data_IF_670955869261
#
_entry.id   IF_670955869261
#
_cell.length_a   1.000
_cell.length_b   1.000
_cell.length_c   1.000
_cell.angle_alpha   90.00
_cell.angle_beta   90.00
_cell.angle_gamma   90.00
#
_symmetry.space_group_name_H-M   'P 1'
#
loop_
_entity.id
_entity.type
_entity.pdbx_description
1 polymer ?
#
# COMPACT_ATOMS: atom_id res chain seq x y z
N UNK A 1 36.72 21.65 0.29
CA UNK A 1 34.88 22.20 0.77
C UNK A 1 34.60 21.01 0.76
N UNK A 2 33.62 20.19 1.66
CA UNK A 2 33.02 19.24 2.00
C UNK A 2 31.39 19.57 0.90
N UNK A 3 31.12 18.77 -0.01
CA UNK A 3 29.33 18.59 -0.32
C UNK A 3 28.52 19.11 0.18
N UNK A 4 28.72 18.95 1.37
CA UNK A 4 27.29 19.17 2.50
C UNK A 4 27.14 20.74 3.23
N UNK A 5 28.45 21.85 2.55
CA UNK A 5 28.33 22.80 2.98
C UNK A 5 27.37 23.88 2.08
N UNK A 6 27.80 23.19 0.95
CA UNK A 6 26.71 24.01 0.32
C UNK A 6 24.95 23.63 0.27
N UNK A 7 24.52 22.31 0.35
CA UNK A 7 23.52 21.85 1.18
C UNK A 7 22.98 22.39 2.36
N UNK A 8 24.41 22.55 3.39
CA UNK A 8 23.45 23.43 4.45
C UNK A 8 23.18 24.77 4.30
N UNK A 9 23.50 25.54 3.43
CA UNK A 9 23.32 26.88 2.81
C UNK A 9 21.46 26.55 1.90
N UNK A 10 21.57 25.93 1.27
CA UNK A 10 20.04 25.62 0.53
C UNK A 10 19.33 25.06 1.64
N UNK A 11 19.53 24.06 2.87
CA UNK A 11 18.38 23.77 3.50
C UNK A 11 18.15 25.12 4.43
N UNK A 12 19.11 26.17 4.87
CA UNK A 12 18.67 27.61 5.41
C UNK A 12 17.79 28.60 4.55
N UNK A 13 18.28 28.42 3.48
CA UNK A 13 17.39 29.31 2.43
C UNK A 13 16.21 28.98 1.85
N UNK A 14 16.45 27.86 2.32
CA UNK A 14 14.66 27.04 2.31
C UNK A 14 14.38 26.75 3.58
N UNK A 15 14.93 27.46 4.36
CA UNK A 15 14.18 28.04 5.83
C UNK A 15 13.21 26.71 7.01
N UNK A 16 14.59 25.48 6.46
CA UNK A 16 14.60 24.46 7.21
C UNK A 16 14.91 24.95 8.60
N UNK A 17 14.06 24.31 9.84
CA UNK A 17 14.67 24.49 11.19
C UNK A 17 15.78 23.67 11.47
N UNK A 18 17.12 24.09 12.46
CA UNK A 18 17.48 22.79 13.07
C UNK A 18 16.65 21.90 13.77
N UNK A 19 17.18 20.60 13.72
CA UNK A 19 16.81 20.20 15.00
C UNK A 19 15.12 19.15 14.82
N UNK A 20 14.65 19.52 13.91
CA UNK A 20 14.31 18.51 13.26
C UNK A 20 13.92 16.89 13.04
N UNK A 21 13.18 16.29 12.84
CA UNK A 21 13.32 14.72 12.41
C UNK A 21 12.78 15.05 11.09
N UNK A 22 13.58 13.88 10.40
CA UNK A 22 13.34 14.13 8.75
C UNK A 22 13.28 12.45 8.80
N UNK A 23 12.46 12.42 7.29
CA UNK A 23 12.53 10.89 6.42
C UNK A 23 13.66 10.64 5.60
N UNK A 24 14.98 9.78 6.03
CA UNK A 24 15.59 9.65 4.50
C UNK A 24 15.69 8.57 4.15
N UNK A 25 15.18 9.29 2.75
CA UNK A 25 14.58 7.51 1.90
C UNK A 25 15.81 7.37 0.49
N UNK A 26 16.33 6.17 0.96
CA UNK A 26 17.34 5.92 -0.68
C UNK A 26 16.82 6.48 -1.64
N UNK A 27 17.58 6.99 -2.67
CA UNK A 27 17.59 6.84 -4.18
C UNK A 27 17.70 5.67 -4.74
N UNK A 28 16.41 5.09 -5.46
CA UNK A 28 16.54 4.29 -6.51
C UNK A 28 16.63 4.41 -7.69
N UNK A 29 17.40 3.66 -8.72
CA UNK A 29 17.88 3.83 -9.98
C UNK A 29 16.66 3.08 -10.59
N UNK A 30 16.97 3.30 -12.03
CA UNK A 30 16.24 2.32 -13.48
C UNK A 30 14.65 2.22 -12.34
N UNK A 31 13.71 3.33 -12.08
CA UNK A 31 12.43 3.17 -11.88
C UNK A 31 11.82 3.04 -13.53
N UNK A 32 10.87 2.59 -13.28
CA UNK A 32 9.94 2.37 -14.41
C UNK A 32 8.40 2.66 -14.06
N UNK A 33 7.56 3.09 -14.58
CA UNK A 33 5.88 3.28 -14.26
C UNK A 33 5.62 2.09 -13.72
N UNK A 34 4.47 1.85 -12.68
CA UNK A 34 3.68 0.51 -12.80
C UNK A 34 2.39 1.23 -13.05
N UNK A 35 0.84 0.68 -13.79
CA UNK A 35 0.17 0.26 -14.14
C UNK A 35 -0.87 -0.68 -13.87
N UNK A 36 -2.14 -0.05 -13.39
CA UNK A 36 -3.11 -1.22 -12.98
C UNK A 36 -3.23 -2.08 -13.70
N UNK A 37 -3.25 -3.51 -13.37
CA UNK A 37 -3.84 -4.72 -13.59
C UNK A 37 -4.64 -4.44 -14.78
N UNK A 38 -5.25 -4.95 -16.12
CA UNK A 38 -6.09 -4.75 -16.51
C UNK A 38 -7.47 -5.42 -16.07
N UNK A 39 -7.18 -6.61 -15.27
CA UNK A 39 -8.22 -7.11 -14.27
C UNK A 39 -8.91 -6.32 -13.44
N UNK A 40 -8.32 -4.95 -13.12
CA UNK A 40 -8.65 -4.29 -11.97
C UNK A 40 -9.12 -2.86 -12.76
N UNK A 41 -8.86 -3.11 -13.70
CA UNK A 41 -9.13 -1.89 -14.88
C UNK A 41 -10.49 -1.42 -15.06
N UNK A 42 -11.58 -0.42 -15.30
CA UNK A 42 -13.09 -0.74 -15.93
C UNK A 42 -13.66 -1.53 -16.61
N UNK A 43 -14.33 -2.80 -16.42
CA UNK A 43 -14.72 -3.41 -17.28
C UNK A 43 -14.11 -4.53 -16.86
N UNK A 44 -12.68 -4.76 -16.11
CA UNK A 44 -12.31 -5.59 -16.07
C UNK A 44 -12.80 -6.81 -14.82
N UNK A 45 -12.97 -8.33 -14.45
CA UNK A 45 -13.31 -8.83 -13.64
C UNK A 45 -12.88 -8.97 -12.00
N UNK A 46 -11.73 -8.48 -12.13
CA UNK A 46 -10.99 -8.47 -11.11
C UNK A 46 -9.71 -9.58 -10.81
N UNK A 47 -9.06 -9.82 -9.56
CA UNK A 47 -7.75 -10.53 -9.40
C UNK A 47 -8.40 -11.85 -9.26
N UNK A 48 -9.18 -12.65 -9.93
CA UNK A 48 -9.91 -13.79 -9.76
C UNK A 48 -9.21 -15.14 -9.79
N UNK A 49 -8.84 -16.49 -9.40
CA UNK A 49 -8.32 -17.98 -9.58
C UNK A 49 -9.30 -17.77 -11.35
N UNK A 50 -9.33 -17.81 -12.96
CA UNK A 50 -9.71 -18.20 -13.45
C UNK A 50 -8.57 -18.81 -13.96
N UNK A 51 -9.03 -20.03 -15.29
CA UNK A 51 -8.15 -20.91 -15.68
C UNK A 51 -7.26 -20.17 -17.30
N UNK A 52 -7.92 -18.94 -17.33
CA UNK A 52 -6.98 -17.62 -18.27
C UNK A 52 -6.26 -17.26 -17.86
N UNK A 53 -6.45 -16.90 -16.06
CA UNK A 53 -4.92 -16.37 -15.51
C UNK A 53 -4.09 -17.13 -15.25
N UNK A 54 -4.13 -18.30 -14.61
CA UNK A 54 -3.06 -19.56 -15.17
C UNK A 54 -2.93 -20.01 -16.04
N UNK A 55 -3.58 -20.40 -17.64
CA UNK A 55 -3.01 -20.96 -18.87
C UNK A 55 -2.35 -20.08 -19.57
N UNK A 56 -2.25 -18.62 -19.44
CA UNK A 56 -1.95 -17.71 -20.62
C UNK A 56 -1.19 -16.47 -20.05
N UNK A 57 -0.57 -16.75 -18.75
CA UNK A 57 0.18 -16.34 -18.32
C UNK A 57 2.04 -16.31 -17.73
N UNK A 58 2.95 -16.07 -17.78
CA UNK A 58 4.58 -16.13 -17.53
C UNK A 58 4.24 -16.54 -15.80
N UNK A 59 5.70 -16.47 -15.81
CA UNK A 59 5.99 -16.83 -13.88
C UNK A 59 5.63 -15.28 -13.72
N UNK A 60 6.92 -14.17 -14.25
CA UNK A 60 6.74 -12.84 -14.06
C UNK A 60 5.52 -12.71 -14.09
N UNK A 61 4.46 -12.50 -14.71
CA UNK A 61 3.28 -11.76 -15.00
C UNK A 61 2.18 -12.39 -13.65
N UNK A 62 2.58 -13.69 -13.42
CA UNK A 62 1.82 -14.31 -12.45
C UNK A 62 2.32 -13.35 -10.56
N UNK A 63 3.86 -13.37 -11.19
CA UNK A 63 4.53 -12.84 -9.68
C UNK A 63 4.38 -11.06 -9.68
N UNK A 64 3.63 -10.86 -10.66
CA UNK A 64 3.55 -9.33 -10.70
C UNK A 64 1.76 -9.27 -10.39
N UNK A 65 1.03 -10.11 -10.63
CA UNK A 65 -0.29 -10.34 -10.25
C UNK A 65 -0.65 -10.18 -8.29
N UNK A 66 0.64 -11.40 -8.25
CA UNK A 66 0.85 -11.25 -6.40
C UNK A 66 1.41 -10.13 -5.72
N UNK A 67 1.64 -9.44 -6.40
CA UNK A 67 2.76 -8.18 -5.88
C UNK A 67 1.67 -6.85 -5.56
N UNK A 68 0.73 -6.74 -6.40
CA UNK A 68 -0.40 -6.24 -7.13
C UNK A 68 -1.51 -6.19 -5.82
N UNK A 69 -1.90 -7.62 -5.28
CA UNK A 69 -2.49 -8.33 -4.45
C UNK A 69 -2.05 -7.97 -2.73
N UNK A 70 -0.86 -7.40 -2.59
CA UNK A 70 0.04 -7.14 -1.55
C UNK A 70 -0.28 -5.33 -1.39
N UNK A 71 -0.04 -5.20 -2.43
CA UNK A 71 -0.41 -3.51 -2.42
C UNK A 71 -1.46 -3.37 -2.05
N UNK A 72 -2.53 -3.81 -2.87
CA UNK A 72 -3.69 -3.43 -2.18
C UNK A 72 -4.48 -3.68 -0.36
N UNK A 73 -3.66 -4.99 -0.37
CA UNK A 73 -3.90 -5.02 0.92
C UNK A 73 -3.40 -4.14 1.95
N UNK A 74 -1.94 -3.37 1.61
CA UNK A 74 -1.63 -2.71 2.09
C UNK A 74 -2.19 -1.47 2.52
N UNK A 75 -2.36 -0.57 1.01
CA UNK A 75 -3.32 0.43 0.98
C UNK A 75 -4.40 0.38 1.66
N UNK A 76 -5.17 -0.83 1.99
CA UNK A 76 -6.55 -0.97 2.49
C UNK A 76 -5.86 -0.82 3.54
N UNK A 77 -5.41 -1.81 4.18
CA UNK A 77 -4.75 -1.44 5.34
C UNK A 77 -4.42 0.01 6.07
N UNK A 78 -3.49 0.40 5.59
CA UNK A 78 -2.98 1.93 5.59
C UNK A 78 -3.81 3.15 5.45
N UNK A 79 -5.78 2.53 4.59
CA UNK A 79 -6.04 3.55 4.02
C UNK A 79 -5.44 4.49 3.06
N UNK A 80 -4.30 4.23 1.99
CA UNK A 80 -2.85 4.97 1.17
C UNK A 80 -4.26 5.46 0.40
N UNK A 81 -4.52 6.51 -0.14
CA UNK A 81 -5.21 7.28 -1.26
C UNK A 81 -4.31 7.64 -2.05
N UNK A 82 -3.11 7.57 -2.26
CA UNK A 82 -2.04 8.47 -3.34
C UNK A 82 -1.86 7.51 -4.26
N UNK A 83 -2.56 6.41 -4.29
CA UNK A 83 -2.29 5.38 -5.53
C UNK A 83 -3.36 5.04 -6.40
N UNK A 84 -3.36 3.59 -6.39
CA UNK A 84 -4.45 2.83 -7.31
C UNK A 84 -6.17 3.88 -7.32
N UNK A 85 -6.68 4.35 -5.11
CA UNK A 85 -7.72 5.04 -5.31
C UNK A 85 -7.67 6.24 -5.99
N UNK A 86 -6.07 7.27 -5.88
CA UNK A 86 -6.15 8.21 -6.16
C UNK A 86 -6.98 7.93 -8.10
N UNK A 87 -6.19 7.42 -8.49
CA UNK A 87 -6.19 6.78 -10.21
C UNK A 87 -8.16 7.20 -10.21
N UNK A 88 -8.56 5.94 -9.36
CA UNK A 88 -10.03 5.40 -9.15
C UNK A 88 -10.94 6.85 -8.98
N UNK A 89 -10.28 7.74 -8.38
CA UNK A 89 -11.47 9.08 -7.87
C UNK A 89 -11.11 9.98 -8.97
N UNK A 90 -10.19 9.92 -9.61
CA UNK A 90 -9.77 10.83 -10.61
C UNK A 90 -10.07 10.46 -12.55
N UNK A 91 -11.06 9.49 -12.21
CA UNK A 91 -11.74 8.48 -13.47
C UNK A 91 -12.86 9.25 -13.45
N UNK A 92 -13.32 10.48 -12.54
CA UNK A 92 -15.07 10.58 -13.09
C UNK A 92 -14.23 12.22 -13.74
N UNK A 93 -13.04 12.49 -13.99
CA UNK A 93 -12.86 13.16 -14.94
C UNK A 93 -12.19 13.62 -15.95
N UNK A 94 -11.69 12.02 -16.13
CA UNK A 94 -10.85 11.48 -16.89
C UNK A 94 -10.99 10.04 -17.23
N UNK A 95 -11.46 9.50 -18.20
CA UNK A 95 -11.82 8.16 -18.33
C UNK A 95 -11.20 7.06 -18.66
N UNK A 96 -9.70 7.61 -19.17
CA UNK A 96 -8.35 6.99 -19.10
C UNK A 96 -7.32 6.86 -17.45
N UNK A 97 -7.73 7.30 -16.83
CA UNK A 97 -7.05 7.65 -15.31
C UNK A 97 -6.79 6.18 -15.27
N UNK A 98 -7.56 4.95 -15.15
CA UNK A 98 -6.96 3.64 -14.69
C UNK A 98 -6.32 3.14 -16.13
N UNK A 99 -6.13 3.74 -16.88
CA UNK A 99 -4.69 3.62 -17.83
C UNK A 99 -3.77 4.46 -17.59
N UNK A 100 -3.50 5.05 -17.03
CA UNK A 100 -2.48 5.69 -16.83
C UNK A 100 -1.52 5.54 -15.78
N UNK A 101 -0.21 5.49 -15.29
CA UNK A 101 0.47 5.24 -14.51
C UNK A 101 0.11 5.34 -13.24
N UNK A 102 0.66 4.50 -11.78
CA UNK A 102 -0.18 4.83 -10.59
C UNK A 102 0.71 5.58 -10.22
N UNK A 103 0.19 6.84 -9.09
CA UNK A 103 1.29 7.70 -8.51
C UNK A 103 1.72 7.26 -7.23
N UNK A 104 2.60 7.70 -7.15
CA UNK A 104 4.10 7.11 -6.41
C UNK A 104 4.26 5.39 -6.23
N UNK A 105 3.66 4.60 -7.50
CA UNK A 105 3.98 3.17 -7.57
C UNK A 105 4.89 3.23 -8.59
N UNK A 106 6.12 2.61 -8.59
CA UNK A 106 7.32 2.22 -9.51
C UNK A 106 7.28 0.74 -9.37
N UNK A 107 8.12 0.29 -10.92
CA UNK A 107 8.61 -0.74 -10.64
C UNK A 107 10.18 -0.96 -10.93
N UNK A 108 11.15 -1.57 -10.56
CA UNK A 108 12.41 -2.24 -10.82
C UNK A 108 12.95 -3.36 -11.40
N UNK A 109 12.65 -3.84 -12.54
CA UNK A 109 12.71 -5.26 -13.28
C UNK A 109 11.26 -5.51 -12.77
N UNK A 110 10.85 -6.64 -12.52
CA UNK A 110 9.34 -7.22 -12.08
C UNK A 110 8.89 -7.05 -10.62
N UNK A 111 9.79 -6.07 -9.85
CA UNK A 111 9.44 -5.63 -8.50
C UNK A 111 8.72 -4.78 -8.53
N UNK A 112 7.66 -4.52 -7.77
CA UNK A 112 7.32 -3.12 -7.53
C UNK A 112 7.48 -2.05 -6.21
N UNK A 113 7.93 -1.06 -6.37
CA UNK A 113 8.36 -0.22 -5.66
C UNK A 113 7.18 1.13 -5.49
N UNK A 114 7.05 0.70 -3.77
CA UNK A 114 5.93 1.45 -3.04
C UNK A 114 6.21 2.76 -2.52
N UNK A 115 6.91 3.91 -2.95
CA UNK A 115 7.09 5.09 -2.80
C UNK A 115 6.17 5.79 -2.18
N UNK A 116 6.31 7.09 -1.23
CA UNK A 116 6.26 7.48 -1.03
C UNK A 116 4.42 7.34 0.12
N UNK A 117 4.94 6.87 1.01
CA UNK A 117 3.58 6.10 1.97
C UNK A 117 3.22 6.91 3.17
N UNK A 118 3.61 8.25 3.24
CA UNK A 118 3.49 9.13 3.92
C UNK A 118 2.12 9.43 4.78
N UNK A 119 1.23 9.56 3.55
CA UNK A 119 -0.04 10.00 3.70
C UNK A 119 -0.97 8.60 3.82
N UNK A 120 -0.21 7.21 4.21
CA UNK A 120 -0.97 6.52 5.37
C UNK A 120 -1.32 6.52 6.42
N UNK A 121 -2.07 5.45 7.51
CA UNK A 121 -2.53 5.06 8.55
C UNK A 121 -2.96 7.04 8.76
N UNK A 122 -2.47 7.61 9.94
CA UNK A 122 -3.00 8.88 10.83
C UNK A 122 -3.51 9.52 10.03
N UNK A 123 -3.01 10.30 8.53
CA UNK A 123 -3.65 10.89 7.92
C UNK A 123 -4.52 10.51 7.03
N UNK A 124 -4.43 9.48 6.13
CA UNK A 124 -5.73 8.26 5.58
C UNK A 124 -6.80 8.74 6.30
N UNK A 125 -6.55 7.80 7.89
CA UNK A 125 -8.01 7.37 8.79
C UNK A 125 -8.71 8.67 9.05
N UNK A 126 -8.50 9.64 8.97
CA UNK A 126 -9.41 11.11 8.92
C UNK A 126 -10.41 11.32 7.36
N UNK A 127 -9.86 10.56 6.42
CA UNK A 127 -10.51 10.38 4.99
C UNK A 127 -11.28 9.34 4.93
N UNK A 128 -11.48 8.29 5.73
CA UNK A 128 -11.73 7.38 5.24
C UNK A 128 -13.35 7.11 5.12
N UNK A 129 -14.66 8.01 5.97
CA UNK A 129 -15.52 7.98 5.09
C UNK A 129 -15.78 8.34 3.68
N UNK A 130 -14.78 9.33 3.24
CA UNK A 130 -14.87 9.76 1.84
C UNK A 130 -14.49 9.03 0.57
N UNK A 131 -13.32 7.93 0.94
CA UNK A 131 -13.03 7.26 0.48
C UNK A 131 -12.70 5.67 0.37
N UNK A 132 -13.69 5.25 1.16
CA UNK A 132 -13.56 3.93 1.94
C UNK A 132 -14.53 3.46 0.89
N UNK A 133 -15.19 3.59 -0.36
CA UNK A 133 -15.88 3.09 -0.86
C UNK A 133 -14.99 2.45 -2.20
N UNK A 134 -13.97 3.26 -2.49
CA UNK A 134 -12.38 3.04 -3.46
C UNK A 134 -11.71 1.79 -2.68
N UNK A 135 -11.52 1.63 -1.74
CA UNK A 135 -10.62 0.62 -0.64
C UNK A 135 -11.45 -0.53 -0.92
N UNK A 136 -12.92 -0.58 -0.04
CA UNK A 136 -13.31 -1.55 -0.90
C UNK A 136 -13.89 -2.44 -1.67
N UNK A 137 -13.80 -1.27 -2.71
CA UNK A 137 -13.97 -1.69 -4.45
C UNK A 137 -12.55 -2.75 -4.48
N UNK A 138 -11.79 -2.08 -4.25
CA UNK A 138 -10.37 -2.66 -4.67
C UNK A 138 -10.33 -4.56 -3.79
N UNK A 139 -10.41 -4.31 -2.55
CA UNK A 139 -10.36 -5.42 -1.79
C UNK A 139 -11.38 -6.57 -2.36
N UNK A 140 -12.38 -6.11 -2.89
CA UNK A 140 -13.81 -6.78 -3.00
C UNK A 140 -12.93 -7.68 -4.10
N UNK A 141 -12.08 -6.86 -4.89
CA UNK A 141 -11.74 -7.55 -6.72
C UNK A 141 -10.63 -8.63 -6.28
N UNK A 142 -10.18 -8.37 -5.05
CA UNK A 142 -9.00 -9.70 -5.13
C UNK A 142 -10.08 -11.27 -4.44
N UNK A 143 -9.12 -12.01 -5.21
CA UNK A 143 -9.37 -13.48 -4.73
C UNK A 143 -7.94 -14.78 -4.80
N UNK A 144 -6.89 -13.36 -5.37
CA UNK A 144 -5.80 -14.53 -5.61
C UNK A 144 -4.76 -13.69 -4.31
N UNK A 145 -3.81 -14.41 -3.76
CA UNK A 145 -3.40 -13.63 -2.54
C UNK A 145 -1.71 -14.50 -2.23
N UNK A 146 -0.68 -13.95 -2.00
CA UNK A 146 0.70 -14.55 -2.25
C UNK A 146 0.10 -15.65 -0.84
N UNK A 147 0.46 -16.37 -0.44
CA UNK A 147 0.66 -18.01 0.05
C UNK A 147 0.70 -16.96 1.96
N UNK A 148 2.19 -16.29 1.73
CA UNK A 148 2.98 -15.94 3.27
C UNK A 148 1.81 -14.57 3.26
N UNK A 149 1.27 -14.00 2.72
CA UNK A 149 0.58 -12.30 2.87
C UNK A 149 -0.59 -12.86 3.44
N UNK A 150 -1.25 -13.99 2.93
CA UNK A 150 -2.85 -14.67 3.65
C UNK A 150 -2.51 -15.50 5.29
N UNK A 151 -1.30 -16.09 5.06
CA UNK A 151 -1.61 -17.05 6.57
C UNK A 151 -0.83 -15.58 7.59
N UNK A 152 -0.37 -14.74 7.48
CA UNK A 152 0.65 -13.60 8.39
C UNK A 152 -1.18 -13.40 8.19
N UNK A 153 -1.90 -12.71 7.80
CA UNK A 153 -3.11 -12.50 7.93
C UNK A 153 -4.26 -13.21 8.95
N UNK A 154 -4.04 -14.27 8.62
CA UNK A 154 -4.75 -15.11 9.55
C UNK A 154 -4.38 -15.29 11.07
N UNK A 155 -2.80 -15.36 11.06
CA UNK A 155 -2.03 -15.42 12.44
C UNK A 155 -2.45 -14.41 13.36
N UNK A 156 -2.44 -13.15 12.56
CA UNK A 156 -2.76 -11.47 13.27
C UNK A 156 -4.28 -11.09 13.24
N UNK A 157 -5.14 -12.25 12.85
CA UNK A 157 -6.34 -11.88 12.47
C UNK A 157 -6.61 -12.52 14.31
N UNK A 158 -6.30 -13.91 14.71
CA UNK A 158 -6.37 -14.90 15.52
C UNK A 158 -5.67 -14.31 16.81
N UNK A 159 -4.54 -13.70 16.74
CA UNK A 159 -3.98 -12.89 18.09
C UNK A 159 -4.32 -12.21 18.35
N UNK A 160 -4.81 -11.02 17.49
CA UNK A 160 -5.11 -9.47 17.87
C UNK A 160 -4.30 -8.59 17.88
N UNK A 161 -3.15 -8.65 17.81
CA UNK A 161 -1.82 -8.65 17.64
C UNK A 161 -1.43 -7.26 16.96
N UNK A 162 -1.90 -6.82 15.84
CA UNK A 162 -1.63 -6.13 14.73
C UNK A 162 -0.96 -4.78 15.17
N UNK A 163 -1.07 -4.20 16.37
CA UNK A 163 -1.13 -3.03 16.43
C UNK A 163 0.30 -3.51 17.75
N UNK A 164 0.19 -4.23 18.32
CA UNK A 164 1.34 -4.48 19.03
C UNK A 164 2.93 -5.24 18.42
N UNK A 165 2.63 -5.64 17.35
CA UNK A 165 3.07 -5.84 16.07
C UNK A 165 3.92 -4.75 15.20
N UNK A 166 3.52 -3.48 15.16
CA UNK A 166 3.85 -2.44 14.46
C UNK A 166 4.36 -1.77 15.23
N UNK A 167 3.80 -1.05 16.43
CA UNK A 167 4.95 -0.94 17.68
C UNK A 167 5.74 -1.53 18.21
N UNK A 168 5.99 -3.04 18.13
CA UNK A 168 7.23 -3.26 18.44
C UNK A 168 8.11 -3.27 17.24
N UNK A 169 8.07 -3.23 16.03
CA UNK A 169 8.95 -2.88 14.64
C UNK A 169 8.82 -1.75 15.15
N UNK A 170 8.38 -0.58 15.25
CA UNK A 170 8.78 0.62 15.30
C UNK A 170 10.51 0.80 16.36
N UNK A 171 9.81 0.34 17.43
CA UNK A 171 10.70 0.20 19.23
C UNK A 171 11.96 -0.39 18.58
N UNK A 172 11.70 -0.88 17.76
CA UNK A 172 13.18 -2.56 17.14
C UNK A 172 13.93 -1.69 16.27
N UNK A 173 13.11 -0.61 14.68
CA UNK A 173 13.85 -0.42 13.66
C UNK A 173 14.03 1.15 13.56
N UNK A 174 13.22 1.55 14.31
CA UNK A 174 12.98 3.14 14.37
C UNK A 174 14.02 3.96 15.58
N UNK A 175 15.50 4.44 15.31
CA UNK A 175 16.12 4.88 16.56
C UNK A 175 15.64 5.98 17.07
N UNK A 176 15.14 7.14 16.26
CA UNK A 176 13.67 7.99 16.84
C UNK A 176 12.67 8.08 17.24
N UNK A 177 12.77 6.52 17.33
CA UNK A 177 11.12 6.45 17.79
C UNK A 177 9.91 7.03 18.85
N UNK A 178 11.21 7.77 19.92
CA UNK A 178 10.57 8.39 20.89
C UNK A 178 10.23 9.94 20.87
N UNK A 179 11.08 10.28 19.25
CA UNK A 179 10.57 11.58 18.42
C UNK A 179 9.28 11.72 17.76
N UNK A 180 8.85 10.25 17.10
CA UNK A 180 7.71 10.65 16.41
C UNK A 180 6.71 9.72 16.60
N UNK A 181 5.39 10.12 16.08
CA UNK A 181 4.02 10.00 16.62
C UNK A 181 3.42 8.49 16.89
N UNK A 182 3.08 8.58 18.13
CA UNK A 182 2.80 7.22 18.52
C UNK A 182 1.31 6.74 17.58
N UNK A 183 0.91 5.26 17.92
CA UNK A 183 -0.64 5.06 17.60
C UNK A 183 -1.36 5.28 18.87
N UNK A 184 -2.60 5.68 18.92
CA UNK A 184 -3.40 6.23 19.40
C UNK A 184 -4.45 4.84 19.63
N UNK A 185 -5.23 4.97 20.31
CA UNK A 185 -6.36 3.63 20.37
C UNK A 185 -7.37 3.99 19.24
N UNK A 186 -7.67 4.96 18.51
CA UNK A 186 -8.58 5.28 17.36
C UNK A 186 -7.62 4.14 16.75
N UNK A 187 -6.54 4.88 15.73
CA UNK A 187 -5.91 4.49 15.09
C UNK A 187 -5.52 2.27 15.07
N UNK A 188 -5.54 2.39 16.44
CA UNK A 188 -5.38 0.52 17.14
C UNK A 188 -6.52 -0.08 16.40
N UNK A 189 -7.31 0.30 16.66
CA UNK A 189 -9.33 -0.39 16.25
C UNK A 189 -9.65 -0.03 15.07
N UNK A 190 -9.15 1.20 14.57
CA UNK A 190 -8.92 1.15 13.15
C UNK A 190 -8.55 -0.08 12.42
N UNK A 191 -7.33 -0.29 12.58
CA UNK A 191 -6.04 -0.78 11.59
C UNK A 191 -6.66 -2.51 11.99
N UNK A 192 -7.43 -2.70 13.30
CA UNK A 192 -7.61 -4.36 13.26
C UNK A 192 -8.74 -4.26 12.68
N UNK A 193 -9.78 -3.10 12.48
CA UNK A 193 -11.11 -3.67 12.20
C UNK A 193 -10.92 -3.96 10.53
N UNK A 194 -9.74 -2.97 10.18
CA UNK A 194 -9.74 -3.08 8.45
C UNK A 194 -8.73 -4.31 8.19
N UNK A 195 -7.76 -4.69 9.26
CA UNK A 195 -7.37 -6.06 9.09
C UNK A 195 -8.70 -7.49 9.17
N UNK A 196 -9.71 -7.05 10.14
CA UNK A 196 -10.82 -8.01 10.01
C UNK A 196 -11.37 -8.46 8.50
N UNK A 197 -11.42 -7.30 7.90
CA UNK A 197 -12.01 -6.60 6.68
C UNK A 197 -11.41 -7.95 5.59
N UNK A 198 -9.99 -7.76 5.35
CA UNK A 198 -9.09 -8.49 4.22
C UNK A 198 -8.75 -9.82 4.76
N UNK A 199 -9.03 -10.06 5.97
CA UNK A 199 -9.63 -11.62 6.71
C UNK A 199 -10.35 -11.86 6.42
N UNK A 200 -11.66 -11.39 6.15
CA UNK A 200 -12.98 -11.88 5.71
C UNK A 200 -13.16 -12.16 4.23
N UNK A 201 -12.51 -11.30 3.11
CA UNK A 201 -12.29 -11.88 2.20
C UNK A 201 -11.23 -12.80 1.98
N UNK A 202 -10.75 -12.81 2.69
CA UNK A 202 -9.32 -14.02 2.35
C UNK A 202 -10.47 -15.58 2.56
N UNK A 203 -11.24 -15.64 3.37
CA UNK A 203 -11.87 -16.55 4.31
C UNK A 203 -13.55 -17.21 3.09
N UNK A 204 -13.52 -16.03 2.55
CA UNK A 204 -14.29 -15.54 1.47
C UNK A 204 -14.06 -16.36 0.42
N UNK A 205 -13.00 -15.68 -0.37
CA UNK A 205 -12.61 -16.30 -1.63
C UNK A 205 -12.20 -17.76 -0.98
N UNK A 206 -11.56 -17.89 -0.23
CA UNK A 206 -11.12 -19.48 0.20
C UNK A 206 -12.32 -20.50 -0.27
N UNK A 207 -13.47 -20.02 0.39
CA UNK A 207 -14.64 -21.03 0.58
C UNK A 207 -15.40 -20.75 -1.41
N UNK A 208 -15.04 -20.06 -1.64
CA UNK A 208 -15.91 -20.26 -3.40
C UNK A 208 -14.99 -20.72 -3.92
N UNK A 209 -13.28 -20.22 -4.49
CA UNK A 209 -12.47 -21.06 -5.10
C UNK A 209 -11.51 -22.40 -4.71
N UNK A 210 -11.64 -23.06 -3.23
CA UNK A 210 -11.13 -24.30 -2.94
C UNK A 210 -11.95 -25.85 -3.75
#
# INVERSE_FOLDING_TARGET
>A
MTTWNSVAEQLTSAQWSSGRVVALTPWLKDLTSAYVPVEMQPGGKGLYPNQDLAKNRTLEELSEVSQWSDLIILDYLTANVDRVVNNMFNQQWNDDMMRSPVHNLEKTGNTLVFLDNESGLFHSYRLLDKYWHYHDTLLKSLCIFRKETADIVKRLYASRTVAEEVVSLMEREEPLNDRIARFNERTIKTLQSRLDDVYKQIISCESKYH
#
